data_IF_854664784156
#
_entry.id   IF_854664784156
#
_cell.length_a   1.000
_cell.length_b   1.000
_cell.length_c   1.000
_cell.angle_alpha   90.00
_cell.angle_beta   90.00
_cell.angle_gamma   90.00
#
_symmetry.space_group_name_H-M   'P 1'
#
loop_
_entity.id
_entity.type
_entity.pdbx_description
1 polymer ?
#
# COMPACT_ATOMS: atom_id res chain seq x y z
N UNK A 1 1.12 -12.64 -10.23
CA UNK A 1 0.55 -11.77 -11.17
C UNK A 1 -0.60 -10.95 -10.48
N UNK A 2 -1.05 -9.71 -10.83
CA UNK A 2 -2.27 -9.28 -10.17
C UNK A 2 -2.97 -8.23 -11.71
N UNK A 3 -3.75 -8.92 -12.07
CA UNK A 3 -3.79 -7.83 -13.23
C UNK A 3 -2.60 -7.92 -14.72
N UNK A 4 -2.12 -6.62 -14.97
CA UNK A 4 -1.32 -6.21 -15.38
C UNK A 4 0.48 -5.60 -14.70
N UNK A 5 0.04 -6.12 -13.48
CA UNK A 5 1.10 -6.04 -12.69
C UNK A 5 2.01 -7.19 -12.72
N UNK A 6 3.70 -6.94 -11.80
CA UNK A 6 4.36 -8.12 -11.70
C UNK A 6 3.70 -8.58 -10.68
N UNK A 7 4.48 -9.53 -10.47
CA UNK A 7 4.52 -10.85 -8.94
C UNK A 7 4.49 -9.87 -7.96
N UNK A 8 4.07 -10.15 -7.27
CA UNK A 8 4.06 -9.32 -5.68
C UNK A 8 4.84 -9.94 -4.19
N UNK A 9 4.64 -11.57 -4.66
CA UNK A 9 5.58 -12.28 -3.80
C UNK A 9 6.70 -11.79 -2.77
N UNK A 10 7.38 -11.54 -3.71
CA UNK A 10 9.06 -10.95 -3.16
C UNK A 10 8.94 -9.89 -2.66
N UNK A 11 8.09 -8.74 -2.93
CA UNK A 11 7.67 -7.81 -1.64
C UNK A 11 7.11 -8.39 -0.77
N UNK A 12 5.99 -9.26 -0.53
CA UNK A 12 5.03 -9.03 0.90
C UNK A 12 6.14 -10.19 1.57
N UNK A 13 6.71 -10.98 1.03
CA UNK A 13 7.55 -11.65 1.70
C UNK A 13 8.57 -10.81 2.57
N UNK A 14 9.29 -9.59 2.23
CA UNK A 14 10.08 -8.69 2.11
C UNK A 14 9.05 -7.88 3.55
N UNK A 15 8.24 -7.52 3.07
CA UNK A 15 7.29 -6.95 4.11
C UNK A 15 6.50 -8.00 5.37
N UNK A 16 6.62 -8.99 5.73
CA UNK A 16 6.31 -9.67 6.44
C UNK A 16 7.57 -10.16 6.96
N UNK A 17 8.47 -9.95 6.17
CA UNK A 17 10.15 -10.52 7.20
C UNK A 17 10.11 -9.34 8.13
N UNK A 18 10.12 -7.82 7.62
CA UNK A 18 10.50 -6.89 8.60
C UNK A 18 9.72 -6.43 9.96
N UNK A 19 8.05 -6.69 9.27
CA UNK A 19 7.31 -6.66 10.46
C UNK A 19 7.42 -7.63 11.52
N UNK A 20 7.78 -8.65 11.10
CA UNK A 20 7.75 -10.08 12.30
C UNK A 20 9.33 -9.77 12.77
N UNK A 21 10.58 -8.79 12.38
CA UNK A 21 11.34 -8.22 13.21
C UNK A 21 11.25 -7.23 14.04
N UNK A 22 10.34 -6.56 13.59
CA UNK A 22 9.94 -5.23 14.36
C UNK A 22 8.60 -6.00 15.69
N UNK A 23 8.75 -7.33 15.71
CA UNK A 23 7.54 -8.04 17.05
C UNK A 23 6.18 -7.57 16.44
N UNK A 24 5.84 -6.89 15.00
CA UNK A 24 4.29 -6.65 15.20
C UNK A 24 3.25 -7.61 14.32
N UNK A 25 2.41 -8.34 15.18
CA UNK A 25 1.53 -9.07 14.61
C UNK A 25 0.57 -8.48 14.21
N UNK A 26 0.29 -9.13 12.96
CA UNK A 26 -0.19 -8.58 11.38
C UNK A 26 -1.40 -9.88 11.38
N UNK A 27 -1.37 -10.82 11.93
CA UNK A 27 -2.14 -12.13 11.60
C UNK A 27 -3.51 -12.05 11.21
N UNK A 28 -4.54 -10.82 12.16
CA UNK A 28 -5.62 -10.88 12.11
C UNK A 28 -5.67 -9.59 11.33
N UNK A 29 -5.29 -8.93 10.88
CA UNK A 29 -5.55 -7.22 10.55
C UNK A 29 -5.82 -7.50 8.81
N UNK A 30 -6.65 -7.31 8.36
CA UNK A 30 -6.76 -7.19 6.97
C UNK A 30 -5.55 -6.38 6.31
N UNK A 31 -4.81 -7.07 5.25
CA UNK A 31 -4.14 -6.51 4.03
C UNK A 31 -4.97 -5.71 3.36
N UNK A 32 -5.09 -4.08 3.61
CA UNK A 32 -5.89 -3.55 3.07
C UNK A 32 -5.91 -3.31 1.87
N UNK A 33 -4.73 -2.56 0.78
CA UNK A 33 -4.37 -2.53 -0.36
C UNK A 33 -2.52 -2.41 -0.38
N UNK A 34 -2.17 -2.74 -1.55
CA UNK A 34 -0.81 -2.50 -1.99
C UNK A 34 -0.48 -1.67 -2.96
N UNK A 35 0.42 -0.83 -2.83
CA UNK A 35 0.84 0.66 -3.40
C UNK A 35 2.10 0.24 -4.55
N UNK A 36 1.62 0.53 -6.39
CA UNK A 36 3.17 0.38 -7.24
C UNK A 36 3.13 1.71 -7.37
N UNK A 37 4.64 2.13 -7.29
CA UNK A 37 4.73 3.10 -8.32
C UNK A 37 4.77 2.99 -9.71
N UNK A 38 4.99 4.38 -10.29
CA UNK A 38 5.37 4.30 -11.68
C UNK A 38 5.84 5.44 -11.95
N UNK A 39 7.10 5.95 -12.91
CA UNK A 39 8.30 6.41 -13.25
C UNK A 39 7.44 8.10 -13.81
N UNK A 40 6.68 7.39 -15.17
CA UNK A 40 5.81 8.57 -15.91
C UNK A 40 4.54 8.65 -15.57
N UNK A 41 3.70 9.64 -16.57
CA UNK A 41 2.39 9.69 -16.61
C UNK A 41 2.14 9.21 -17.47
N UNK A 42 2.95 8.76 -18.97
CA UNK A 42 2.46 7.69 -19.70
C UNK A 42 2.06 6.38 -19.13
N UNK A 43 3.35 6.01 -18.32
CA UNK A 43 3.47 4.51 -17.11
C UNK A 43 2.38 4.58 -16.91
N UNK A 44 1.77 5.48 -16.12
CA UNK A 44 0.97 5.44 -15.43
C UNK A 44 -0.43 5.46 -16.08
N UNK A 45 -0.86 5.83 -17.35
CA UNK A 45 -2.18 5.93 -17.82
C UNK A 45 -2.12 4.56 -18.87
N UNK A 46 -1.05 4.17 -19.42
CA UNK A 46 -0.94 2.67 -19.49
C UNK A 46 -1.44 1.71 -18.51
N UNK A 47 -0.92 1.58 -17.72
CA UNK A 47 -1.09 0.92 -16.57
C UNK A 47 -2.74 0.47 -16.00
N UNK A 48 -2.80 2.10 -15.83
CA UNK A 48 -4.37 2.42 -15.60
C UNK A 48 -5.58 1.88 -16.53
N UNK A 49 -4.97 1.93 -18.01
CA UNK A 49 -5.88 1.24 -19.08
C UNK A 49 -5.79 0.02 -19.60
N UNK A 50 -4.57 -0.85 -18.62
CA UNK A 50 -4.55 -2.21 -18.96
C UNK A 50 -5.60 -2.78 -17.65
N UNK A 51 -5.52 -2.32 -16.95
CA UNK A 51 -6.57 -2.50 -15.69
C UNK A 51 -8.18 -2.67 -16.21
N UNK A 52 -8.55 -2.15 -17.22
CA UNK A 52 -10.06 -2.37 -17.53
C UNK A 52 -10.51 -3.06 -17.44
N UNK A 53 -9.54 -4.72 -17.89
CA UNK A 53 -10.38 -5.86 -18.47
C UNK A 53 -9.82 -6.81 -16.97
N UNK A 54 -8.96 -6.14 -15.96
CA UNK A 54 -8.78 -7.19 -14.57
C UNK A 54 -9.13 -6.40 -13.49
N UNK A 55 -9.89 -5.13 -13.66
CA UNK A 55 -10.22 -4.89 -12.37
C UNK A 55 -11.24 -3.73 -12.29
N UNK A 56 -11.93 -3.85 -11.39
CA UNK A 56 -12.94 -2.73 -10.79
C UNK A 56 -12.28 -1.16 -9.90
N UNK A 57 -12.38 -0.25 -10.73
CA UNK A 57 -12.04 0.92 -10.24
C UNK A 57 -12.97 1.62 -9.18
N UNK A 58 -12.31 1.54 -7.93
CA UNK A 58 -12.73 2.07 -6.78
C UNK A 58 -12.83 3.83 -6.50
N UNK A 59 -12.05 3.97 -7.22
CA UNK A 59 -11.64 5.47 -6.21
C UNK A 59 -10.36 6.12 -7.33
N UNK A 60 -10.81 7.66 -7.94
CA UNK A 60 -9.97 7.96 -8.88
C UNK A 60 -9.70 9.58 -8.54
N UNK A 61 -8.81 9.66 -7.47
CA UNK A 61 -8.67 10.62 -6.83
C UNK A 61 -7.71 12.00 -7.00
N UNK A 62 -7.88 13.35 -6.92
CA UNK A 62 -6.34 13.59 -6.74
C UNK A 62 -5.55 14.53 -5.70
N UNK A 63 -4.98 13.58 -4.87
CA UNK A 63 -4.08 13.63 -4.01
C UNK A 63 -3.13 14.18 -4.30
N UNK A 64 -2.20 15.32 -3.79
CA UNK A 64 -1.28 16.10 -3.09
C UNK A 64 -0.84 16.67 -4.65
N UNK A 65 -2.17 17.09 -5.68
CA UNK A 65 -1.85 17.71 -6.98
C UNK A 65 -1.23 16.85 -7.62
N UNK A 66 -1.94 15.40 -7.88
CA UNK A 66 -1.47 13.97 -9.08
C UNK A 66 -2.58 12.99 -8.68
N UNK A 67 -3.32 12.21 -9.57
CA UNK A 67 -4.05 11.84 -9.68
C UNK A 67 -3.66 10.25 -8.75
N UNK A 68 -4.57 9.58 -7.93
CA UNK A 68 -4.37 8.37 -7.74
C UNK A 68 -5.39 7.47 -7.63
N UNK A 69 -5.34 6.20 -8.82
CA UNK A 69 -6.31 5.61 -9.28
C UNK A 69 -6.16 3.85 -8.07
N UNK A 70 -7.52 3.92 -7.55
CA UNK A 70 -7.18 2.29 -6.70
C UNK A 70 -8.26 1.41 -7.23
N UNK A 71 -7.63 0.29 -7.15
CA UNK A 71 -8.48 -1.00 -8.30
C UNK A 71 -9.01 -2.25 -7.62
N UNK A 72 -10.31 -3.08 -7.30
CA UNK A 72 -10.07 -3.69 -7.17
C UNK A 72 -10.04 -5.35 -8.16
N UNK A 73 -8.81 -5.77 -7.72
CA UNK A 73 -8.75 -6.92 -9.23
C UNK A 73 -10.03 -7.88 -8.71
N UNK A 74 -10.68 -8.18 -9.91
CA UNK A 74 -11.12 -9.40 -10.22
C UNK A 74 -11.03 -10.73 -9.50
N UNK A 75 -9.87 -10.87 -9.92
CA UNK A 75 -9.32 -12.24 -9.39
C UNK A 75 -8.21 -11.80 -8.07
N UNK A 76 -8.78 -11.84 -7.20
CA UNK A 76 -7.64 -11.90 -5.64
C UNK A 76 -6.17 -12.49 -5.96
N UNK A 77 -5.48 -11.75 -5.72
CA UNK A 77 -3.70 -12.50 -5.21
C UNK A 77 -3.81 -13.03 -3.81
N UNK A 78 -3.41 -14.45 -3.83
CA UNK A 78 -3.68 -14.80 -3.11
C UNK A 78 -2.03 -15.46 -2.30
N UNK A 79 -1.87 -14.75 -0.87
CA UNK A 79 0.08 -15.45 -0.70
C UNK A 79 -0.58 -15.81 1.12
N UNK A 80 0.19 -17.01 0.82
CA UNK A 80 -0.46 -17.99 2.23
C UNK A 80 -1.83 -17.65 3.19
N UNK A 81 -1.73 -17.56 3.58
CA UNK A 81 -3.25 -17.21 4.48
C UNK A 81 -3.83 -15.54 3.64
N UNK A 82 -3.46 -14.98 3.62
CA UNK A 82 -3.54 -13.44 3.13
C UNK A 82 -4.27 -13.64 1.38
N UNK A 83 -5.37 -12.97 0.92
CA UNK A 83 -5.91 -12.69 -0.03
C UNK A 83 -5.87 -10.93 0.24
N UNK A 84 -5.47 -10.88 -1.19
CA UNK A 84 -4.67 -8.59 -1.96
C UNK A 84 -5.73 -8.27 -3.04
N UNK A 85 -6.69 -7.99 -2.95
CA UNK A 85 -7.13 -7.65 -4.15
C UNK A 85 -7.58 -6.52 -4.35
N UNK A 86 -7.10 -5.82 -3.70
CA UNK A 86 -6.93 -3.53 -3.53
C UNK A 86 -5.60 -3.41 -4.27
N UNK A 87 -5.51 -2.37 -5.56
CA UNK A 87 -3.93 -2.09 -5.33
C UNK A 87 -4.48 -0.49 -5.55
N UNK A 88 -3.14 0.33 -4.82
CA UNK A 88 -3.25 1.61 -5.78
C UNK A 88 -2.06 1.97 -6.70
N UNK A 89 -2.27 2.61 -7.57
CA UNK A 89 -1.40 3.27 -8.71
C UNK A 89 -1.23 4.72 -8.45
N UNK A 90 -0.50 5.40 -8.10
CA UNK A 90 -0.13 6.59 -7.83
C UNK A 90 0.25 7.29 -9.18
N UNK A 91 0.26 8.44 -10.08
CA UNK A 91 0.93 9.08 -11.08
C UNK A 91 2.37 9.30 -10.71
N UNK A 92 3.15 9.74 -11.20
CA UNK A 92 4.43 10.20 -10.51
C UNK A 92 4.25 11.78 -9.73
N UNK A 93 4.77 12.26 -8.33
CA UNK A 93 4.80 13.07 -7.77
C UNK A 93 6.36 14.02 -8.27
N UNK A 94 5.80 15.32 -8.45
CA UNK A 94 6.80 16.62 -9.02
C UNK A 94 7.40 16.57 -7.84
N UNK A 95 8.71 16.93 -8.03
CA UNK A 95 10.02 16.85 -6.96
C UNK A 95 10.18 15.64 -5.98
N UNK A 96 9.63 14.83 -6.12
CA UNK A 96 10.09 13.38 -5.11
C UNK A 96 9.55 11.94 -6.26
N UNK A 97 10.67 11.68 -6.70
CA UNK A 97 11.15 10.32 -7.77
C UNK A 97 10.97 9.34 -6.75
N UNK A 98 10.35 8.27 -7.19
CA UNK A 98 10.66 6.74 -6.89
C UNK A 98 10.66 6.24 -7.88
N UNK A 99 11.36 4.85 -7.36
CA UNK A 99 11.85 3.77 -8.30
C UNK A 99 9.92 3.32 -9.39
N UNK A 100 10.16 2.66 -10.41
CA UNK A 100 9.36 1.65 -10.24
C UNK A 100 8.75 0.83 -9.87
N UNK A 101 7.75 0.17 -9.28
CA UNK A 101 7.64 -1.11 -8.21
C UNK A 101 6.56 -0.79 -7.12
N UNK A 102 6.60 -1.78 -6.10
CA UNK A 102 5.95 -2.02 -5.04
C UNK A 102 6.48 -1.26 -3.85
N UNK A 103 5.73 0.08 -3.62
CA UNK A 103 6.35 1.15 -2.71
C UNK A 103 5.88 0.76 -1.47
N UNK A 104 4.88 0.33 -0.64
CA UNK A 104 4.02 0.07 0.22
C UNK A 104 2.98 -0.95 0.42
N UNK A 105 2.28 -1.47 1.67
CA UNK A 105 0.93 -1.73 1.81
C UNK A 105 0.54 -0.91 2.93
N UNK A 106 -0.53 -1.30 3.18
CA UNK A 106 -1.72 -0.60 4.37
C UNK A 106 -2.17 -1.92 5.20
N UNK A 107 -2.58 -1.82 5.91
CA UNK A 107 -3.18 -2.69 6.89
C UNK A 107 -4.08 -1.70 7.68
N UNK A 108 -5.34 -2.57 7.02
CA UNK A 108 -6.87 -2.12 8.46
C UNK A 108 -6.44 -2.55 9.63
N UNK A 109 -6.28 -1.49 10.79
CA UNK A 109 -6.38 -1.87 12.19
C UNK A 109 -7.65 -2.03 13.19
N UNK A 110 -8.70 -1.42 12.23
CA UNK A 110 -9.87 -1.51 13.41
C UNK A 110 -10.30 -0.63 14.64
N UNK A 111 -9.03 0.17 14.42
CA UNK A 111 -8.94 0.87 15.70
C UNK A 111 -8.30 2.46 15.21
N UNK A 112 -8.03 3.22 16.02
CA UNK A 112 -7.54 4.53 15.77
C UNK A 112 -6.01 4.36 16.07
N UNK A 113 -5.30 4.68 14.84
CA UNK A 113 -3.74 4.46 14.45
C UNK A 113 -2.71 4.48 15.24
N UNK A 114 -2.90 5.83 16.69
CA UNK A 114 -1.80 5.60 17.23
C UNK A 114 -2.31 4.82 18.31
N UNK A 115 -3.71 4.80 18.59
CA UNK A 115 -4.08 3.49 20.03
C UNK A 115 -3.38 1.76 19.44
N UNK A 116 -3.39 1.73 18.17
CA UNK A 116 -2.40 0.35 17.51
C UNK A 116 -0.98 0.47 17.31
N UNK A 117 -0.54 2.01 17.38
CA UNK A 117 0.86 2.23 17.53
C UNK A 117 1.19 1.88 19.09
N UNK A 118 0.42 2.33 19.90
CA UNK A 118 0.80 1.86 21.53
C UNK A 118 1.21 0.63 22.08
N UNK A 119 0.63 -0.51 21.05
CA UNK A 119 0.69 -1.73 21.60
C UNK A 119 1.90 -2.15 21.30
N UNK A 120 2.68 -1.17 20.62
CA UNK A 120 4.04 -1.78 20.13
C UNK A 120 5.39 -0.51 20.41
N UNK A 121 5.28 -0.54 22.33
CA UNK A 121 5.90 1.00 22.24
C UNK A 121 7.26 1.18 21.91
N UNK A 122 7.65 0.26 21.98
CA UNK A 122 9.30 -0.44 21.23
C UNK A 122 9.49 0.07 20.07
N UNK A 123 8.63 0.39 19.20
CA UNK A 123 8.62 0.69 17.78
C UNK A 123 8.62 2.03 17.05
N UNK A 124 9.79 2.35 16.62
CA UNK A 124 10.09 3.96 16.00
C UNK A 124 9.00 4.49 14.64
N UNK A 125 7.43 4.28 15.49
CA UNK A 125 6.70 4.96 14.58
C UNK A 125 6.71 6.16 13.85
N UNK A 126 6.56 6.57 12.68
CA UNK A 126 6.21 8.08 12.00
C UNK A 126 4.50 7.93 12.03
N UNK A 127 4.26 8.75 13.04
CA UNK A 127 2.87 9.58 12.97
C UNK A 127 2.32 10.99 12.96
N UNK A 128 3.19 11.02 11.34
CA UNK A 128 3.05 12.44 10.99
C UNK A 128 1.65 12.73 10.49
N UNK A 129 1.23 11.85 9.64
CA UNK A 129 -0.28 11.60 9.30
C UNK A 129 -1.50 10.74 10.17
N UNK A 130 -0.95 10.75 11.52
CA UNK A 130 -2.15 10.37 12.43
C UNK A 130 -3.11 11.03 12.59
N UNK A 131 -3.22 12.72 12.46
CA UNK A 131 -3.84 13.66 12.76
C UNK A 131 -4.68 13.87 11.65
N UNK A 132 -4.57 13.17 10.74
CA UNK A 132 -5.28 13.52 9.23
C UNK A 132 -7.09 13.18 9.70
N UNK A 133 -8.14 13.97 8.97
CA UNK A 133 -9.56 13.95 9.23
C UNK A 133 -9.19 13.17 8.52
N UNK A 134 -9.30 12.29 7.29
CA UNK A 134 -9.35 11.81 6.15
C UNK A 134 -8.53 10.62 6.20
N UNK A 135 -8.41 9.21 6.40
CA UNK A 135 -7.75 7.96 6.54
C UNK A 135 -5.93 8.55 7.45
N UNK A 136 -6.36 8.47 8.82
CA UNK A 136 -5.04 8.98 9.90
C UNK A 136 -4.30 7.73 9.70
N UNK A 137 -2.94 7.75 9.59
CA UNK A 137 -1.89 6.43 9.53
C UNK A 137 -0.89 7.32 10.67
N UNK A 138 -0.41 5.24 11.33
CA UNK A 138 0.90 5.22 11.57
C UNK A 138 1.35 4.57 10.13
N UNK A 139 3.00 4.73 10.64
CA UNK A 139 3.64 4.35 9.40
C UNK A 139 5.13 3.64 9.90
N UNK A 140 5.98 2.62 9.29
CA UNK A 140 7.29 2.03 9.49
C UNK A 140 7.75 2.58 7.97
N UNK A 141 9.08 3.00 8.11
CA UNK A 141 10.13 2.96 7.46
C UNK A 141 11.37 1.36 7.14
N UNK A 142 11.09 0.97 6.32
CA UNK A 142 12.03 -0.03 5.94
C UNK A 142 13.15 0.33 4.70
N UNK A 143 14.08 -0.24 4.17
CA UNK A 143 14.89 0.16 3.04
C UNK A 143 13.98 -0.07 1.99
N UNK A 144 13.81 0.99 1.23
CA UNK A 144 12.99 0.62 -0.09
C UNK A 144 11.83 0.48 -0.22
N UNK A 145 10.93 0.50 1.15
CA UNK A 145 9.46 0.33 1.15
C UNK A 145 8.65 1.04 2.35
N UNK A 146 7.41 0.79 2.77
CA UNK A 146 6.65 1.46 3.84
C UNK A 146 5.80 0.10 4.02
N UNK A 147 5.16 0.73 5.50
CA UNK A 147 3.94 -0.62 5.97
C UNK A 147 3.47 0.81 6.61
N UNK A 148 1.78 1.02 6.18
CA UNK A 148 0.84 1.55 7.04
C UNK A 148 -0.30 1.06 7.63
N UNK A 149 -0.25 1.43 8.81
CA UNK A 149 -1.86 1.02 9.16
C UNK A 149 -2.67 2.33 9.86
N UNK A 150 -4.16 2.27 9.28
CA UNK A 150 -4.92 2.70 8.93
C UNK A 150 -6.25 2.56 9.78
#
# INVERSE_FOLDING_TARGET
>A
MIGPLPDPTAFLERVFTALAKEGIDVAFLPLDHICYRVVSMHRYEELRTAFHDHATLLSDAMIGGRPISTFRSHVPFVHRDRRLDVFELPAPKAGRPYPEGYEHVEFAVGEHPLSFAERYPGVAWDRSDAGKSVNPDVRLHFDGFSVKFH
#
